data_IF_812893709297
#
_entry.id   IF_812893709297
#
_cell.length_a   1.000
_cell.length_b   1.000
_cell.length_c   1.000
_cell.angle_alpha   90.00
_cell.angle_beta   90.00
_cell.angle_gamma   90.00
#
_symmetry.space_group_name_H-M   'P 1'
#
loop_
_entity.id
_entity.type
_entity.pdbx_description
1 polymer ?
#
# COMPACT_ATOMS: atom_id res chain seq x y z
N UNK A 1 8.04 15.31 -0.85
CA UNK A 1 7.58 16.22 -1.55
C UNK A 1 6.29 15.45 -2.20
N UNK A 2 5.47 16.52 -2.52
CA UNK A 2 3.64 15.64 -2.48
C UNK A 2 3.74 16.20 -4.38
N UNK A 3 3.80 15.31 -4.91
CA UNK A 3 3.44 15.34 -6.76
C UNK A 3 1.70 15.17 -6.65
N UNK A 4 1.25 16.10 -7.37
CA UNK A 4 -0.28 16.11 -7.75
C UNK A 4 0.04 15.82 -9.51
N UNK A 5 -1.36 15.31 -9.98
CA UNK A 5 -1.41 15.42 -11.07
C UNK A 5 -3.23 15.67 -10.76
N UNK A 6 -2.69 17.33 -11.58
CA UNK A 6 -4.00 17.99 -11.85
C UNK A 6 -3.88 19.10 -12.58
N UNK A 7 -4.12 19.36 -13.28
CA UNK A 7 -4.47 20.62 -14.57
C UNK A 7 -4.69 22.21 -13.80
N UNK A 8 -4.72 21.99 -12.01
CA UNK A 8 -5.10 23.34 -11.68
C UNK A 8 -3.92 23.16 -9.72
N UNK A 9 -3.28 22.38 -10.04
CA UNK A 9 -2.01 22.58 -8.81
C UNK A 9 -1.01 24.11 -9.32
N UNK A 10 -1.41 24.43 -7.67
CA UNK A 10 -0.52 25.94 -7.60
C UNK A 10 0.94 25.74 -7.45
N UNK A 11 1.60 24.65 -7.61
CA UNK A 11 2.67 23.77 -7.65
C UNK A 11 3.75 24.67 -8.91
N UNK A 12 5.03 24.43 -8.68
CA UNK A 12 5.95 24.14 -9.75
C UNK A 12 6.01 23.25 -10.43
N UNK A 13 5.86 23.96 -12.07
CA UNK A 13 5.68 22.28 -13.08
C UNK A 13 7.24 21.80 -12.94
N UNK A 14 7.59 20.39 -12.88
CA UNK A 14 8.65 19.62 -12.89
C UNK A 14 8.63 19.43 -14.21
N UNK A 15 7.95 18.28 -14.80
CA UNK A 15 8.10 18.38 -15.92
C UNK A 15 6.62 17.49 -16.71
N UNK A 16 6.67 16.93 -17.79
CA UNK A 16 6.09 15.94 -18.54
C UNK A 16 6.16 14.81 -19.29
N UNK A 17 5.74 13.98 -18.96
CA UNK A 17 5.71 12.77 -19.17
C UNK A 17 4.35 12.80 -20.33
N UNK A 18 4.47 11.19 -20.80
CA UNK A 18 3.94 10.49 -21.88
C UNK A 18 2.07 10.79 -20.99
N UNK A 19 2.17 10.54 -20.39
CA UNK A 19 0.63 9.83 -19.46
C UNK A 19 0.41 11.44 -18.17
N UNK A 20 1.62 12.07 -17.56
CA UNK A 20 1.49 12.85 -16.47
C UNK A 20 1.71 14.34 -17.14
N UNK A 21 1.62 15.31 -16.18
CA UNK A 21 1.85 16.83 -15.65
C UNK A 21 2.15 16.56 -15.07
N UNK A 22 3.74 16.68 -14.09
CA UNK A 22 4.13 16.36 -12.70
C UNK A 22 4.55 18.30 -12.49
N UNK A 23 3.64 18.41 -11.42
CA UNK A 23 4.01 19.75 -10.79
C UNK A 23 4.30 19.59 -9.00
N UNK A 24 5.41 20.57 -8.63
CA UNK A 24 5.91 19.96 -7.28
C UNK A 24 4.92 21.18 -6.12
N UNK A 25 4.64 20.57 -4.98
CA UNK A 25 3.70 21.33 -4.16
C UNK A 25 4.51 22.69 -3.37
N UNK A 26 6.10 22.38 -3.37
CA UNK A 26 7.02 23.15 -2.18
C UNK A 26 8.16 23.79 -3.34
N UNK A 27 8.05 25.19 -3.06
CA UNK A 27 8.78 26.22 -4.16
C UNK A 27 10.57 25.47 -3.41
N UNK A 28 10.47 25.48 -2.35
CA UNK A 28 12.06 25.84 -1.67
C UNK A 28 12.38 24.70 -0.19
N UNK A 29 11.61 24.01 0.27
CA UNK A 29 11.84 22.62 0.85
C UNK A 29 11.40 21.16 1.16
N UNK A 30 12.10 20.32 1.23
CA UNK A 30 11.85 18.85 1.46
C UNK A 30 10.40 19.32 2.62
N UNK A 31 9.18 18.96 1.84
CA UNK A 31 8.51 19.00 3.10
C UNK A 31 9.23 17.93 4.75
N UNK A 32 9.67 18.85 5.43
CA UNK A 32 9.98 18.30 6.22
C UNK A 32 8.87 18.18 7.34
N UNK A 33 8.14 16.65 7.61
CA UNK A 33 7.54 16.64 7.99
C UNK A 33 7.71 17.61 9.92
N UNK A 34 7.31 18.58 9.53
CA UNK A 34 7.39 19.52 11.44
C UNK A 34 7.25 18.58 12.09
N UNK A 35 8.03 18.13 13.10
CA UNK A 35 7.61 17.59 14.13
C UNK A 35 6.89 18.58 14.75
N UNK A 36 5.76 19.00 14.80
CA UNK A 36 4.88 19.82 15.78
C UNK A 36 4.49 18.36 16.89
N UNK A 37 5.41 19.58 17.89
CA UNK A 37 4.77 18.36 18.83
C UNK A 37 3.42 18.77 19.26
N UNK A 38 2.75 17.60 19.83
CA UNK A 38 1.07 17.80 20.04
C UNK A 38 1.38 19.27 20.62
N UNK A 39 0.13 20.13 19.97
CA UNK A 39 -0.31 21.09 20.63
C UNK A 39 -0.28 20.72 22.34
N UNK A 40 1.01 21.43 23.12
CA UNK A 40 0.78 20.96 25.03
C UNK A 40 -0.21 22.26 25.05
N UNK A 41 -1.37 21.57 25.49
CA UNK A 41 -2.36 22.88 26.23
C UNK A 41 -1.96 23.10 27.60
N UNK A 42 -1.90 23.62 28.52
CA UNK A 42 -1.77 23.63 29.60
C UNK A 42 -2.88 23.34 30.60
N UNK A 43 -2.65 22.36 31.25
CA UNK A 43 -3.50 20.93 31.99
C UNK A 43 -3.70 19.88 31.40
N UNK A 44 -3.21 19.67 29.95
CA UNK A 44 -3.19 18.14 29.04
C UNK A 44 -2.09 17.46 29.42
N UNK A 45 -2.46 15.87 29.47
CA UNK A 45 -1.13 15.04 29.83
C UNK A 45 -0.86 14.57 28.44
N UNK A 46 0.41 14.68 28.21
CA UNK A 46 1.15 14.36 26.71
C UNK A 46 1.50 12.86 26.80
N UNK A 47 1.28 11.65 26.53
CA UNK A 47 1.47 10.43 26.52
C UNK A 47 2.06 10.04 25.18
N UNK A 48 3.34 9.32 25.59
CA UNK A 48 4.16 9.46 24.61
C UNK A 48 3.87 7.57 23.99
N UNK A 49 3.96 6.73 23.12
CA UNK A 49 3.80 5.26 22.84
C UNK A 49 4.72 5.51 21.79
N UNK A 50 5.63 4.12 22.03
CA UNK A 50 7.02 3.75 21.32
C UNK A 50 7.87 4.20 21.46
N UNK A 51 8.94 4.49 21.20
CA UNK A 51 9.63 3.83 19.33
C UNK A 51 9.20 2.26 19.82
N UNK A 52 9.03 1.35 20.66
CA UNK A 52 9.41 -0.11 21.12
C UNK A 52 8.41 -0.24 21.60
N UNK A 53 7.42 -0.52 21.26
CA UNK A 53 5.83 -1.43 22.31
C UNK A 53 5.55 -2.33 21.66
N UNK A 54 4.53 -3.31 22.76
CA UNK A 54 3.89 -4.75 22.20
C UNK A 54 3.10 -4.18 21.20
N UNK A 55 2.30 -5.01 20.51
CA UNK A 55 1.37 -4.41 19.25
C UNK A 55 1.51 -3.94 18.19
N UNK A 56 2.64 -3.50 17.91
CA UNK A 56 3.14 -2.70 16.90
C UNK A 56 4.36 -3.36 15.81
N UNK A 57 4.07 -3.68 14.44
CA UNK A 57 4.95 -4.58 13.68
C UNK A 57 6.13 -3.42 13.50
N UNK A 58 6.33 -2.51 13.38
CA UNK A 58 7.21 -1.51 13.07
C UNK A 58 7.38 -0.16 14.06
N UNK A 59 8.70 0.17 14.43
CA UNK A 59 8.95 0.80 15.61
C UNK A 59 8.80 1.94 14.90
N UNK A 60 7.83 2.96 15.77
CA UNK A 60 6.75 4.49 15.59
C UNK A 60 6.86 4.78 17.14
N UNK A 61 7.05 6.76 16.84
CA UNK A 61 6.69 7.01 17.97
C UNK A 61 5.67 7.97 17.86
N UNK A 62 4.44 7.95 18.71
CA UNK A 62 3.45 8.55 18.68
C UNK A 62 3.13 9.11 19.34
N UNK A 63 2.89 10.65 19.95
CA UNK A 63 2.57 11.51 20.92
C UNK A 63 0.74 11.58 21.08
N UNK A 64 0.26 11.02 22.34
CA UNK A 64 -1.22 11.40 22.83
C UNK A 64 -1.42 12.56 23.44
N UNK A 65 -2.17 13.80 22.71
CA UNK A 65 -2.71 14.70 23.49
C UNK A 65 -4.04 14.49 24.57
N UNK A 66 -3.97 14.40 25.56
CA UNK A 66 -5.42 13.97 26.59
C UNK A 66 -5.74 14.99 28.10
N UNK A 67 -6.97 15.15 28.14
CA UNK A 67 -6.79 15.36 29.90
C UNK A 67 -7.74 14.28 30.38
N UNK A 68 -7.33 13.10 29.75
CA UNK A 68 -7.91 12.02 30.44
C UNK A 68 -8.22 10.84 29.53
N UNK A 69 -8.89 10.29 29.75
CA UNK A 69 -9.06 9.02 28.79
C UNK A 69 -9.68 9.44 27.25
N UNK A 70 -10.12 10.63 26.82
CA UNK A 70 -10.51 10.92 25.12
C UNK A 70 -9.27 11.49 24.58
N UNK A 71 -8.70 11.46 23.47
CA UNK A 71 -7.77 11.85 23.11
C UNK A 71 -8.06 12.95 22.26
N UNK A 72 -7.25 14.20 22.30
CA UNK A 72 -7.44 15.29 21.92
C UNK A 72 -6.77 15.73 20.89
N UNK A 73 -5.68 14.81 20.44
CA UNK A 73 -5.12 15.60 19.74
C UNK A 73 -3.64 13.87 19.40
N UNK A 74 -3.30 14.03 18.51
CA UNK A 74 -2.49 12.77 17.97
C UNK A 74 -1.41 13.33 16.97
N UNK A 75 0.03 12.87 17.27
CA UNK A 75 1.28 12.75 16.42
C UNK A 75 2.17 12.14 15.97
N UNK A 76 1.95 11.25 14.91
CA UNK A 76 3.04 10.27 14.50
C UNK A 76 4.64 10.68 14.02
N UNK A 77 5.62 9.95 14.58
CA UNK A 77 6.33 10.43 14.13
C UNK A 77 6.80 9.09 13.66
N UNK A 78 7.01 9.09 12.09
CA UNK A 78 7.25 8.15 11.05
C UNK A 78 9.13 7.94 11.31
N UNK A 79 9.38 8.97 11.65
CA UNK A 79 10.82 8.87 10.81
C UNK A 79 12.20 8.40 12.02
N UNK A 80 11.52 8.11 13.07
CA UNK A 80 12.52 7.29 14.16
C UNK A 80 13.44 6.78 14.15
N UNK A 81 13.11 5.54 12.88
CA UNK A 81 14.46 4.78 12.43
C UNK A 81 14.07 5.05 11.00
N UNK A 82 14.33 6.65 10.36
CA UNK A 82 14.77 7.14 9.10
C UNK A 82 15.72 6.39 8.85
N UNK A 83 14.99 5.17 7.46
CA UNK A 83 16.03 4.82 6.60
C UNK A 83 16.25 5.88 5.03
N UNK A 84 18.15 6.06 5.65
CA UNK A 84 18.40 6.10 3.77
C UNK A 84 19.05 5.52 2.37
N UNK A 85 18.22 5.68 1.23
CA UNK A 85 17.90 4.70 0.32
C UNK A 85 19.09 5.50 -0.14
N UNK A 86 19.88 5.50 -1.12
CA UNK A 86 20.71 5.78 -2.30
C UNK A 86 20.64 5.03 -3.64
N UNK A 87 19.55 5.80 -4.51
CA UNK A 87 19.43 5.59 -5.99
C UNK A 87 19.95 6.33 -6.53
N UNK A 88 20.35 7.55 -6.60
CA UNK A 88 20.72 8.47 -8.04
C UNK A 88 22.34 7.83 -7.90
N UNK A 89 22.36 7.48 -9.36
CA UNK A 89 23.78 7.49 -10.32
C UNK A 89 24.02 6.19 -10.29
N UNK A 90 22.89 4.63 -10.12
CA UNK A 90 23.16 3.47 -9.82
C UNK A 90 22.07 3.44 -11.32
N UNK A 91 22.62 2.07 -11.73
CA UNK A 91 21.82 1.52 -12.98
C UNK A 91 20.45 1.19 -12.94
N UNK A 92 19.94 1.43 -13.79
CA UNK A 92 18.62 1.02 -13.63
C UNK A 92 18.12 -0.73 -12.69
N UNK A 93 19.11 -1.38 -13.02
CA UNK A 93 19.06 -3.13 -12.53
C UNK A 93 19.49 -2.79 -11.06
N UNK A 94 20.61 -1.68 -10.79
CA UNK A 94 21.12 -2.32 -9.11
C UNK A 94 19.94 -1.39 -8.46
N UNK A 95 19.13 0.06 -9.30
CA UNK A 95 18.69 0.67 -8.41
C UNK A 95 17.43 -0.10 -8.37
N UNK A 96 16.64 -1.17 -9.15
CA UNK A 96 15.44 -1.82 -9.37
C UNK A 96 15.76 -2.99 -7.78
N UNK A 97 16.53 -3.26 -7.33
CA UNK A 97 17.34 -4.70 -6.30
C UNK A 97 16.89 -3.50 -4.87
N UNK A 98 17.44 -2.55 -5.28
CA UNK A 98 16.76 -1.55 -3.42
C UNK A 98 15.30 -1.14 -3.41
N UNK A 99 14.32 -0.89 -5.04
CA UNK A 99 13.11 -0.77 -5.10
C UNK A 99 12.68 -1.23 -4.46
N UNK A 100 12.78 -2.86 -4.66
CA UNK A 100 11.99 -4.00 -4.23
C UNK A 100 11.74 -4.40 -2.71
N UNK A 101 12.66 -3.08 -1.89
CA UNK A 101 12.97 -3.45 -0.40
C UNK A 101 12.97 -1.94 0.57
N UNK A 102 12.48 -1.34 -0.22
CA UNK A 102 11.79 0.18 0.26
C UNK A 102 10.69 -0.48 0.91
N UNK A 103 9.46 -1.16 0.80
CA UNK A 103 8.83 -2.29 1.87
C UNK A 103 8.75 -3.48 1.31
N UNK A 104 9.55 -4.36 2.00
CA UNK A 104 9.67 -5.57 1.78
C UNK A 104 8.16 -6.51 1.63
N UNK A 105 7.14 -5.94 2.51
CA UNK A 105 5.95 -6.77 2.55
C UNK A 105 5.00 -6.15 1.25
N UNK A 106 5.35 -4.92 0.70
CA UNK A 106 4.66 -4.52 -0.46
C UNK A 106 5.51 -4.45 -1.88
N UNK A 107 6.79 -5.38 -1.71
CA UNK A 107 8.06 -5.00 -2.54
C UNK A 107 7.44 -5.12 -4.27
N UNK A 108 6.09 -6.21 -4.63
CA UNK A 108 5.20 -6.30 -5.84
C UNK A 108 4.71 -4.45 -6.36
N UNK A 109 4.22 -3.81 -5.44
CA UNK A 109 3.49 -2.75 -5.84
C UNK A 109 4.92 -1.54 -6.16
N UNK A 110 6.39 -1.70 -5.46
CA UNK A 110 7.32 -1.08 -5.75
C UNK A 110 8.14 -1.23 -6.92
N UNK A 111 7.93 -2.02 -7.13
CA UNK A 111 8.39 -2.92 -8.19
C UNK A 111 7.43 -2.21 -9.59
N UNK A 112 6.23 -2.90 -9.45
CA UNK A 112 4.92 -2.38 -10.41
C UNK A 112 5.60 -0.70 -10.98
N UNK A 113 5.03 -0.31 -9.78
CA UNK A 113 5.40 1.13 -9.94
C UNK A 113 6.73 1.63 -10.46
N UNK A 114 8.36 1.31 -10.19
CA UNK A 114 9.13 1.50 -10.78
C UNK A 114 9.30 1.05 -12.43
N UNK A 115 8.80 -0.10 -12.69
CA UNK A 115 8.78 -0.30 -13.99
C UNK A 115 7.69 0.05 -15.08
N UNK A 116 7.01 0.58 -14.39
CA UNK A 116 5.92 1.08 -15.24
C UNK A 116 6.38 2.37 -15.46
N UNK A 117 7.58 3.30 -14.92
CA UNK A 117 7.78 4.47 -14.80
C UNK A 117 9.06 4.29 -15.97
N UNK A 118 10.08 3.73 -15.81
CA UNK A 118 11.12 3.47 -16.80
C UNK A 118 10.12 3.20 -18.09
N UNK A 119 9.45 2.48 -18.48
CA UNK A 119 8.63 2.16 -19.37
C UNK A 119 7.84 3.53 -19.88
N UNK A 120 7.36 4.27 -19.31
CA UNK A 120 7.09 5.66 -19.47
C UNK A 120 8.09 6.79 -19.80
N UNK A 121 9.02 6.53 -19.71
CA UNK A 121 10.26 7.65 -19.26
C UNK A 121 10.92 7.06 -21.00
N UNK A 122 11.16 5.46 -21.29
CA UNK A 122 11.64 5.49 -22.08
C UNK A 122 10.89 5.35 -23.24
N UNK A 123 9.43 5.47 -23.65
CA UNK A 123 8.63 5.63 -24.37
C UNK A 123 8.42 4.03 -25.36
N UNK A 124 8.78 2.59 -24.56
CA UNK A 124 8.79 1.96 -24.78
C UNK A 124 7.43 1.22 -25.12
N UNK A 125 7.17 0.74 -25.98
CA UNK A 125 5.93 -0.22 -26.04
C UNK A 125 5.41 -1.09 -25.09
N UNK A 126 3.77 -0.81 -25.08
CA UNK A 126 3.35 -1.66 -23.70
C UNK A 126 3.39 -3.04 -23.80
N UNK A 127 4.01 -3.67 -23.00
CA UNK A 127 4.35 -5.17 -22.69
C UNK A 127 3.30 -5.74 -22.09
N UNK A 128 2.33 -6.29 -22.37
CA UNK A 128 1.01 -6.60 -22.48
C UNK A 128 1.27 -8.18 -21.38
N UNK A 129 2.18 -8.55 -21.50
CA UNK A 129 3.00 -9.77 -20.95
C UNK A 129 3.48 -9.31 -18.98
N UNK A 130 4.41 -8.72 -19.54
CA UNK A 130 4.83 -8.15 -18.30
C UNK A 130 3.52 -7.35 -17.68
N UNK A 131 2.43 -7.01 -17.59
CA UNK A 131 1.40 -6.19 -17.50
C UNK A 131 0.89 -7.00 -16.43
N UNK A 132 0.18 -8.72 -16.98
CA UNK A 132 -0.65 -9.51 -16.69
C UNK A 132 0.11 -10.36 -15.66
N UNK A 133 1.31 -10.21 -15.87
CA UNK A 133 2.39 -10.53 -14.33
C UNK A 133 2.62 -9.52 -13.26
N UNK A 134 2.58 -8.58 -13.97
CA UNK A 134 2.66 -7.24 -12.30
C UNK A 134 1.08 -7.67 -11.68
N UNK A 135 -0.09 -7.31 -12.60
CA UNK A 135 -1.25 -7.61 -11.91
C UNK A 135 -1.42 -8.67 -11.15
N UNK A 136 -0.87 -9.59 -11.58
CA UNK A 136 -0.80 -10.99 -10.61
C UNK A 136 -0.25 -11.11 -9.32
N UNK A 137 0.91 -10.81 -9.20
CA UNK A 137 2.19 -10.13 -8.39
C UNK A 137 0.59 -9.27 -7.21
N UNK A 138 0.55 -8.10 -7.91
CA UNK A 138 -0.16 -6.78 -7.01
C UNK A 138 -1.67 -7.66 -6.37
N UNK A 139 -2.33 -8.21 -7.18
CA UNK A 139 -3.08 -8.94 -6.37
C UNK A 139 -2.97 -9.67 -5.07
N UNK A 140 -2.15 -10.77 -5.79
CA UNK A 140 -1.70 -11.81 -4.79
C UNK A 140 -0.77 -10.96 -3.27
N UNK A 141 -0.39 -10.11 -3.77
CA UNK A 141 0.48 -9.16 -2.78
C UNK A 141 -0.92 -8.21 -1.84
N UNK A 142 -1.86 -7.96 -2.77
CA UNK A 142 -3.35 -7.63 -1.45
C UNK A 142 -3.72 -8.25 -1.04
N UNK A 143 -4.07 -9.42 -1.27
CA UNK A 143 -5.21 -10.76 -1.07
C UNK A 143 -4.20 -11.00 0.62
N UNK A 144 -2.57 -11.25 0.55
CA UNK A 144 -1.88 -11.09 1.67
C UNK A 144 -1.92 -9.98 2.30
N UNK A 145 -1.79 -8.78 1.76
CA UNK A 145 -2.00 -7.64 2.90
C UNK A 145 -2.65 -7.39 3.65
N UNK A 146 -4.06 -7.38 3.21
CA UNK A 146 -5.38 -7.41 3.64
C UNK A 146 -5.43 -8.24 5.05
N UNK A 147 -5.23 -9.68 4.39
CA UNK A 147 -5.08 -10.76 5.15
C UNK A 147 -4.50 -10.38 6.79
N UNK A 148 -3.32 -9.79 6.23
CA UNK A 148 -2.83 -9.07 8.05
C UNK A 148 -3.65 -7.85 8.47
N UNK A 149 -3.77 -7.03 7.83
CA UNK A 149 -4.47 -6.30 8.18
C UNK A 149 -5.96 -6.62 9.24
N UNK A 150 -6.71 -8.04 8.56
CA UNK A 150 -8.17 -8.43 8.98
C UNK A 150 -7.18 -9.18 10.48
N UNK A 151 -6.14 -10.20 10.40
CA UNK A 151 -5.68 -10.80 11.29
C UNK A 151 -5.09 -9.81 12.50
N UNK A 152 -4.71 -8.71 12.43
CA UNK A 152 -4.30 -7.85 13.32
C UNK A 152 -5.88 -7.16 14.32
N UNK A 153 -6.60 -6.78 13.00
CA UNK A 153 -7.82 -6.52 13.84
C UNK A 153 -8.94 -7.53 14.70
N UNK A 154 -8.09 -9.00 14.63
CA UNK A 154 -8.49 -9.60 15.56
C UNK A 154 -8.11 -9.60 17.13
N UNK A 155 -6.47 -9.02 17.23
CA UNK A 155 -5.48 -9.17 17.98
C UNK A 155 -6.08 -8.28 19.21
N UNK A 156 -6.51 -7.18 19.23
CA UNK A 156 -6.82 -6.40 20.33
C UNK A 156 -8.25 -6.84 20.27
N UNK A 157 -8.79 -7.39 19.94
CA UNK A 157 -10.36 -7.99 20.16
C UNK A 157 -10.20 -9.20 21.07
N UNK A 158 -9.24 -9.99 21.00
CA UNK A 158 -8.86 -10.95 22.08
C UNK A 158 -9.53 -12.39 21.15
N UNK A 159 -9.74 -12.01 19.91
CA UNK A 159 -10.66 -12.76 18.82
C UNK A 159 -9.08 -14.58 18.57
N UNK A 160 -8.70 -14.76 19.32
CA UNK A 160 -7.26 -15.46 18.72
C UNK A 160 -7.90 -16.93 18.16
N UNK A 161 -9.02 -17.29 17.65
CA UNK A 161 -9.25 -18.19 16.59
C UNK A 161 -9.36 -17.90 15.48
N UNK A 162 -10.57 -16.91 15.29
CA UNK A 162 -9.97 -15.84 14.23
C UNK A 162 -8.97 -15.45 14.07
N UNK A 163 -8.00 -14.81 14.44
CA UNK A 163 -6.47 -14.27 14.18
C UNK A 163 -5.86 -15.78 13.72
N UNK A 164 -6.03 -16.87 14.44
CA UNK A 164 -4.92 -18.15 13.78
C UNK A 164 -5.16 -18.30 12.21
N UNK A 165 -6.69 -18.41 11.90
CA UNK A 165 -7.62 -18.66 10.97
C UNK A 165 -7.04 -17.70 9.73
N UNK A 166 -6.79 -16.55 9.82
CA UNK A 166 -6.40 -15.03 9.14
C UNK A 166 -5.16 -15.88 8.88
N UNK A 167 -4.09 -15.65 10.27
CA UNK A 167 -2.83 -16.07 9.78
C UNK A 167 -2.35 -17.71 9.18
N UNK A 168 -2.78 -18.69 9.18
CA UNK A 168 -2.82 -19.67 8.12
C UNK A 168 -3.61 -19.30 6.71
N UNK A 169 -4.44 -18.66 6.56
CA UNK A 169 -4.79 -18.60 5.08
C UNK A 169 -3.61 -17.58 4.66
N UNK A 170 -3.05 -16.74 5.41
CA UNK A 170 -2.06 -15.48 4.87
C UNK A 170 -0.99 -16.76 4.51
N UNK A 171 -0.53 -17.63 5.11
CA UNK A 171 0.82 -18.38 4.94
C UNK A 171 0.17 -19.26 4.00
N UNK A 172 -0.63 -19.30 3.72
CA UNK A 172 -1.00 -20.55 2.22
C UNK A 172 -0.37 -19.55 1.16
N UNK A 173 -1.55 -18.22 0.87
CA UNK A 173 -1.14 -17.45 -0.04
C UNK A 173 0.36 -17.20 -0.35
N UNK A 174 0.89 -16.58 1.17
CA UNK A 174 2.38 -16.74 0.77
C UNK A 174 3.75 -17.70 -0.08
N UNK A 175 3.08 -18.81 0.25
CA UNK A 175 2.93 -20.05 -0.52
C UNK A 175 2.86 -20.19 -1.51
N UNK A 176 1.38 -20.04 -2.24
CA UNK A 176 1.06 -19.89 -3.76
C UNK A 176 1.81 -18.81 -4.31
N UNK A 177 2.27 -17.36 -3.73
CA UNK A 177 3.64 -16.55 -4.18
C UNK A 177 4.69 -17.20 -4.60
N UNK A 178 5.12 -18.25 -3.59
CA UNK A 178 6.19 -18.97 -3.68
C UNK A 178 6.20 -20.00 -4.50
N UNK A 179 5.40 -20.82 -5.04
CA UNK A 179 5.37 -21.59 -6.08
C UNK A 179 5.22 -21.21 -7.19
N UNK A 180 4.70 -20.11 -7.55
CA UNK A 180 4.66 -19.35 -8.81
C UNK A 180 5.66 -18.54 -9.14
N UNK A 181 6.40 -17.83 -8.22
CA UNK A 181 7.74 -16.69 -8.33
C UNK A 181 8.63 -17.06 -7.95
N UNK A 182 9.29 -18.61 -7.14
CA UNK A 182 10.36 -18.67 -6.47
C UNK A 182 10.60 -18.08 -5.25
N UNK A 183 9.97 -17.07 -5.04
CA UNK A 183 9.93 -16.23 -3.76
C UNK A 183 9.03 -15.81 -3.09
N UNK A 184 9.20 -15.94 -1.43
CA UNK A 184 7.62 -15.73 -0.89
C UNK A 184 7.03 -13.97 -1.37
N UNK A 185 8.07 -12.88 -1.13
CA UNK A 185 7.84 -11.45 -1.14
C UNK A 185 8.52 -10.84 -2.55
N UNK A 186 8.57 -11.72 -3.72
CA UNK A 186 8.58 -11.42 -5.02
C UNK A 186 9.99 -11.14 -5.09
N UNK A 187 11.02 -10.97 -4.38
CA UNK A 187 12.12 -10.20 -4.21
C UNK A 187 12.82 -11.36 -5.49
N UNK A 188 13.53 -10.45 -6.30
CA UNK A 188 14.17 -10.94 -7.37
C UNK A 188 13.74 -11.47 -8.87
N UNK A 189 12.93 -11.71 -9.07
CA UNK A 189 11.44 -11.78 -10.22
C UNK A 189 12.12 -11.45 -11.26
N UNK A 190 12.19 -10.01 -10.86
CA UNK A 190 12.18 -9.60 -12.59
C UNK A 190 13.57 -9.38 -12.74
N UNK A 191 14.69 -9.61 -11.67
CA UNK A 191 16.61 -9.45 -12.22
C UNK A 191 17.10 -10.53 -12.56
N UNK A 192 16.27 -11.90 -12.75
CA UNK A 192 17.01 -12.98 -13.28
C UNK A 192 16.73 -13.45 -14.81
N UNK A 193 17.11 -13.94 -14.95
CA UNK A 193 16.90 -14.83 -16.78
C UNK A 193 16.23 -15.64 -16.21
N UNK A 194 14.59 -15.91 -15.83
CA UNK A 194 14.41 -17.18 -15.49
C UNK A 194 13.33 -17.29 -16.48
N UNK A 195 13.20 -19.05 -16.52
CA UNK A 195 11.83 -19.12 -17.56
C UNK A 195 10.72 -18.58 -17.18
N UNK A 196 10.11 -18.50 -17.73
CA UNK A 196 8.52 -18.14 -18.04
C UNK A 196 7.68 -18.31 -16.43
N UNK A 197 6.82 -17.53 -15.56
CA UNK A 197 5.98 -17.99 -14.43
C UNK A 197 5.19 -19.20 -14.51
N UNK A 198 5.85 -20.12 -13.64
CA UNK A 198 5.46 -21.38 -13.71
C UNK A 198 4.23 -21.24 -12.86
N UNK A 199 2.88 -21.57 -12.98
CA UNK A 199 1.77 -21.82 -12.44
C UNK A 199 1.84 -23.46 -12.59
N UNK A 200 2.14 -23.78 -10.83
CA UNK A 200 1.83 -25.17 -10.99
C UNK A 200 0.16 -26.14 -10.91
N UNK A 201 -0.05 -27.13 -11.38
CA UNK A 201 -1.19 -27.38 -11.30
C UNK A 201 -2.22 -27.62 -10.00
N UNK A 202 -3.23 -27.33 -9.60
CA UNK A 202 -3.82 -27.58 -8.56
C UNK A 202 -3.79 -26.33 -7.77
N UNK A 203 -3.42 -24.89 -8.71
CA UNK A 203 -3.00 -23.48 -8.15
C UNK A 203 -4.48 -23.01 -8.03
N UNK A 204 -5.30 -23.14 -8.90
CA UNK A 204 -6.90 -22.77 -8.66
C UNK A 204 -7.52 -23.34 -7.78
N UNK A 205 -7.52 -24.56 -7.49
CA UNK A 205 -8.62 -25.03 -6.56
C UNK A 205 -7.80 -24.78 -5.11
N UNK A 206 -6.59 -24.30 -4.80
CA UNK A 206 -6.07 -24.27 -4.04
C UNK A 206 -6.28 -22.20 -3.26
N UNK A 207 -6.41 -22.03 -4.28
CA UNK A 207 -6.99 -20.15 -4.25
C UNK A 207 -8.55 -20.39 -3.93
N UNK A 208 -9.07 -21.21 -4.25
CA UNK A 208 -10.91 -21.12 -4.14
C UNK A 208 -10.67 -22.00 -3.16
N UNK A 209 -9.89 -22.75 -2.63
CA UNK A 209 -9.88 -23.17 -1.32
C UNK A 209 -9.96 -22.26 0.21
N UNK A 210 -9.10 -21.47 -0.12
CA UNK A 210 -8.64 -20.38 0.64
C UNK A 210 -9.53 -19.10 0.73
N UNK A 211 -10.43 -19.15 -0.61
CA UNK A 211 -11.01 -17.83 -0.70
C UNK A 211 -12.47 -18.20 0.19
N UNK A 212 -12.81 -19.35 0.16
CA UNK A 212 -14.32 -20.01 0.61
C UNK A 212 -14.07 -19.72 1.81
N UNK A 213 -13.17 -20.86 2.79
CA UNK A 213 -12.91 -20.35 4.32
C UNK A 213 -12.77 -19.47 4.77
N UNK A 214 -12.02 -18.20 3.90
CA UNK A 214 -12.15 -16.82 3.95
C UNK A 214 -13.52 -16.22 4.40
N UNK A 215 -14.49 -16.76 3.19
CA UNK A 215 -15.59 -16.54 3.38
C UNK A 215 -16.58 -16.30 4.10
N UNK A 216 -16.43 -18.02 4.64
CA UNK A 216 -16.97 -17.84 6.08
C UNK A 216 -16.47 -17.69 7.00
N UNK A 217 -15.13 -16.81 7.16
CA UNK A 217 -14.97 -16.31 8.41
C UNK A 217 -15.55 -15.10 8.87
N UNK A 218 -14.97 -14.37 7.22
CA UNK A 218 -15.57 -12.89 7.41
C UNK A 218 -17.24 -12.61 7.13
N UNK A 219 -18.05 -13.39 7.17
CA UNK A 219 -19.46 -13.39 7.81
C UNK A 219 -19.40 -13.64 8.93
N UNK A 220 -18.51 -14.46 9.61
CA UNK A 220 -18.88 -14.57 11.13
C UNK A 220 -18.22 -13.42 12.14
N UNK A 221 -17.32 -12.88 11.12
CA UNK A 221 -16.36 -11.72 11.87
C UNK A 221 -17.47 -10.50 11.82
N UNK A 222 -18.26 -10.46 10.82
CA UNK A 222 -19.60 -9.54 10.28
C UNK A 222 -20.72 -9.74 11.49
N UNK A 223 -21.01 -10.83 11.50
CA UNK A 223 -22.14 -11.03 12.79
C UNK A 223 -21.59 -10.99 14.16
N UNK A 224 -20.29 -11.06 14.72
CA UNK A 224 -20.16 -11.13 15.72
C UNK A 224 -20.49 -9.38 16.28
N UNK A 225 -21.12 -9.59 17.06
CA UNK A 225 -21.62 -8.03 17.44
C UNK A 225 -20.48 -7.32 18.33
N UNK A 226 -19.90 -8.31 19.39
CA UNK A 226 -18.55 -7.63 20.47
C UNK A 226 -17.03 -7.40 19.12
N UNK A 227 -17.16 -8.07 17.68
CA UNK A 227 -15.65 -7.52 17.08
C UNK A 227 -16.64 -6.14 16.26
N UNK A 228 -17.76 -6.19 15.81
CA UNK A 228 -18.27 -4.95 15.39
C UNK A 228 -18.47 -3.35 16.12
N UNK A 229 -18.82 -4.08 17.45
CA UNK A 229 -19.14 -2.71 18.22
C UNK A 229 -16.95 -2.09 18.38
N UNK A 230 -16.46 -2.61 18.38
CA UNK A 230 -15.14 -2.36 18.52
C UNK A 230 -14.29 -1.47 17.40
N UNK A 231 -15.29 -1.57 16.26
CA UNK A 231 -14.77 -1.12 14.34
C UNK A 231 -16.10 -0.27 14.28
N UNK A 232 -16.97 -0.35 14.78
CA UNK A 232 -18.08 0.19 14.21
C UNK A 232 -17.86 1.81 15.28
N UNK A 233 -18.04 3.07 14.53
CA UNK A 233 -18.06 4.30 15.11
C UNK A 233 -16.61 4.84 15.33
N UNK A 234 -15.74 3.89 14.82
CA UNK A 234 -14.13 4.33 16.35
C UNK A 234 -13.42 4.42 14.69
N UNK A 235 -12.85 5.75 14.66
CA UNK A 235 -11.86 6.31 14.02
C UNK A 235 -12.46 6.82 12.27
N UNK A 236 -13.64 7.33 12.81
CA UNK A 236 -14.34 8.41 11.79
C UNK A 236 -13.28 9.86 10.80
N UNK A 237 -13.07 9.08 9.69
CA UNK A 237 -12.88 10.84 8.89
C UNK A 237 -13.73 11.49 8.54
N UNK A 238 -13.66 13.04 8.73
CA UNK A 238 -14.46 13.51 7.58
C UNK A 238 -13.26 14.82 6.91
N UNK A 239 -13.18 15.03 5.74
CA UNK A 239 -12.75 16.42 4.99
C UNK A 239 -11.11 15.87 4.95
N UNK A 240 -10.76 14.83 4.55
CA UNK A 240 -9.34 14.47 4.32
C UNK A 240 -9.13 13.80 2.88
N UNK A 241 -7.72 13.98 2.58
CA UNK A 241 -7.06 13.59 1.45
C UNK A 241 -7.19 12.28 1.69
N UNK A 242 -7.55 11.73 1.44
CA UNK A 242 -7.83 9.61 2.05
C UNK A 242 -7.25 9.08 0.07
N UNK A 243 -6.55 7.77 0.78
CA UNK A 243 -6.50 7.34 -0.45
C UNK A 243 -6.25 5.75 -0.35
N UNK A 244 -6.76 4.98 -1.17
CA UNK A 244 -6.79 3.07 -1.15
C UNK A 244 -8.01 3.20 -0.57
N UNK A 245 -8.00 1.98 0.69
CA UNK A 245 -9.58 1.33 1.31
C UNK A 245 -9.85 2.39 2.56
N UNK A 246 -9.09 3.53 2.58
CA UNK A 246 -9.51 4.70 3.77
C UNK A 246 -10.46 5.64 2.91
N UNK A 247 -10.09 5.47 1.31
CA UNK A 247 -10.55 6.54 0.68
C UNK A 247 -12.17 6.03 0.61
N UNK A 248 -12.12 4.61 -0.35
CA UNK A 248 -13.24 4.05 -0.68
C UNK A 248 -14.16 3.67 0.58
N UNK A 249 -13.58 3.52 2.02
CA UNK A 249 -14.80 3.17 3.17
C UNK A 249 -15.40 4.49 3.48
N UNK A 250 -14.66 5.96 2.83
CA UNK A 250 -15.40 7.22 3.16
C UNK A 250 -16.25 7.95 1.73
N UNK A 251 -17.06 6.64 1.06
CA UNK A 251 -17.44 6.84 0.06
C UNK A 251 -16.99 7.45 -1.30
N UNK A 252 -15.46 7.56 -1.08
CA UNK A 252 -14.80 7.80 -2.80
C UNK A 252 -14.75 6.94 -3.34
N UNK A 253 -15.42 6.92 -4.71
CA UNK A 253 -14.68 6.33 -5.62
C UNK A 253 -13.51 6.25 -6.67
N UNK A 254 -12.46 6.41 -5.47
CA UNK A 254 -11.05 6.91 -6.31
C UNK A 254 -10.30 5.35 -6.09
N UNK A 255 -9.53 4.90 -7.12
CA UNK A 255 -8.66 3.67 -7.20
C UNK A 255 -7.90 3.83 -8.49
N UNK A 256 -6.44 3.45 -8.46
CA UNK A 256 -5.48 4.00 -9.24
C UNK A 256 -5.48 2.77 -10.57
N UNK A 257 -6.21 1.82 -9.97
CA UNK A 257 -6.95 0.39 -11.13
C UNK A 257 -7.54 1.39 -11.86
N UNK A 258 -8.34 2.06 -11.64
CA UNK A 258 -9.29 2.17 -13.11
C UNK A 258 -8.91 3.77 -13.04
N UNK A 259 -8.36 5.02 -12.49
CA UNK A 259 -7.98 6.03 -12.66
C UNK A 259 -6.76 6.31 -13.20
N UNK A 260 -5.69 5.19 -13.41
CA UNK A 260 -4.63 5.33 -13.61
C UNK A 260 -4.07 4.54 -14.63
N UNK A 261 -3.45 5.16 -15.91
CA UNK A 261 -2.81 3.88 -17.61
C UNK A 261 -1.82 3.15 -17.51
N UNK A 262 -1.19 2.84 -16.00
CA UNK A 262 0.20 2.56 -16.10
C UNK A 262 0.03 0.77 -16.08
N UNK A 263 -1.46 0.12 -15.54
CA UNK A 263 -1.80 -1.15 -15.54
C UNK A 263 -3.28 -1.38 -16.00
N UNK A 264 -4.16 -1.93 -17.03
CA UNK A 264 -4.80 -2.37 -17.71
C UNK A 264 -5.71 -3.24 -16.44
N UNK A 265 -6.46 -2.83 -15.41
CA UNK A 265 -7.32 -3.43 -14.72
C UNK A 265 -8.84 -3.57 -15.41
N UNK A 266 -9.20 -3.03 -16.56
CA UNK A 266 -10.29 -2.94 -17.11
C UNK A 266 -10.36 -4.24 -17.91
N UNK A 267 -9.76 -5.20 -18.60
CA UNK A 267 -9.60 -6.42 -19.26
C UNK A 267 -10.13 -7.52 -18.19
N UNK A 268 -10.31 -6.95 -16.65
CA UNK A 268 -10.40 -8.09 -15.34
C UNK A 268 -11.98 -8.03 -15.10
N UNK A 269 -12.91 -6.96 -15.62
CA UNK A 269 -14.24 -6.41 -15.15
C UNK A 269 -14.01 -6.09 -13.92
N UNK A 270 -12.95 -4.88 -13.14
CA UNK A 270 -12.74 -5.25 -12.15
C UNK A 270 -13.47 -3.41 -11.87
N UNK A 271 -14.11 -3.58 -10.58
CA UNK A 271 -15.08 -2.37 -10.27
C UNK A 271 -14.57 -2.18 -8.73
N UNK A 272 -14.14 -1.06 -8.25
CA UNK A 272 -14.09 -0.60 -6.94
C UNK A 272 -14.71 -0.88 -5.78
N UNK A 273 -14.75 -2.03 -4.97
CA UNK A 273 -15.77 -1.88 -3.79
C UNK A 273 -15.83 -0.61 -2.75
N UNK A 274 -17.14 0.28 -2.40
CA UNK A 274 -17.51 1.10 -1.55
C UNK A 274 -18.26 1.03 -0.65
N UNK A 275 -17.72 1.22 0.59
CA UNK A 275 -18.17 2.01 1.49
C UNK A 275 -18.90 3.08 2.14
N UNK A 276 -19.28 3.87 3.03
CA UNK A 276 -19.68 4.88 3.70
C UNK A 276 -19.75 5.42 4.88
N UNK A 277 -19.51 4.47 5.59
CA UNK A 277 -19.05 4.44 7.30
C UNK A 277 -18.39 5.35 7.66
N UNK A 278 -17.51 5.44 6.87
CA UNK A 278 -16.41 6.35 7.21
C UNK A 278 -14.96 5.84 8.41
N UNK A 279 -15.39 4.74 9.02
CA UNK A 279 -14.80 4.24 10.17
C UNK A 279 -14.07 2.82 10.35
N UNK A 280 -13.42 2.74 10.78
CA UNK A 280 -12.70 0.97 11.11
C UNK A 280 -13.58 0.24 9.88
N UNK A 281 -14.73 0.21 10.92
CA UNK A 281 -15.66 -1.35 10.30
C UNK A 281 -15.89 -0.79 8.69
N UNK A 282 -16.10 0.09 8.05
CA UNK A 282 -16.37 0.42 6.53
C UNK A 282 -14.90 0.46 6.10
N UNK A 283 -13.59 0.55 6.76
CA UNK A 283 -12.74 0.19 6.29
C UNK A 283 -12.05 -1.66 6.14
N UNK A 284 -12.62 -2.56 7.33
CA UNK A 284 -12.77 -3.81 8.08
C UNK A 284 -13.24 -4.00 6.30
N UNK A 285 -14.63 -3.61 5.97
CA UNK A 285 -15.54 -4.52 4.68
C UNK A 285 -14.87 -3.83 3.48
N UNK A 286 -14.46 -2.95 3.28
CA UNK A 286 -13.79 -2.75 1.80
C UNK A 286 -12.44 -3.89 1.61
N UNK A 287 -11.47 -4.15 3.16
CA UNK A 287 -10.65 -4.59 2.55
C UNK A 287 -10.77 -6.63 2.70
N UNK A 288 -12.01 -6.52 3.44
CA UNK A 288 -12.92 -8.06 2.95
C UNK A 288 -13.30 -8.39 1.56
N UNK A 289 -13.99 -7.26 0.93
CA UNK A 289 -14.60 -7.24 -0.18
C UNK A 289 -13.09 -7.08 -1.46
N UNK A 290 -12.45 -6.54 -1.16
CA UNK A 290 -11.22 -6.39 -2.67
C UNK A 290 -10.32 -7.90 -2.18
N UNK A 291 -10.59 -8.63 -1.13
CA UNK A 291 -9.65 -9.82 -1.29
C UNK A 291 -10.28 -10.96 -2.11
N UNK A 292 -11.93 -10.69 -2.38
CA UNK A 292 -12.82 -11.36 -3.29
C UNK A 292 -12.68 -10.92 -4.86
N UNK A 293 -12.59 -9.77 -4.81
CA UNK A 293 -12.12 -9.36 -6.21
C UNK A 293 -10.77 -9.41 -6.92
N UNK A 294 -9.52 -9.64 -5.96
CA UNK A 294 -8.14 -9.88 -6.15
C UNK A 294 -8.32 -11.63 -6.35
N UNK A 295 -9.21 -12.43 -5.99
CA UNK A 295 -8.82 -13.71 -5.90
C UNK A 295 -10.02 -13.72 -7.21
N UNK A 296 -10.89 -13.29 -7.51
CA UNK A 296 -11.23 -13.23 -9.21
C UNK A 296 -10.38 -13.33 -9.94
N UNK A 297 -9.50 -11.88 -9.86
CA UNK A 297 -8.33 -11.56 -11.27
C UNK A 297 -7.36 -12.54 -11.21
N UNK A 298 -6.89 -13.28 -10.25
CA UNK A 298 -5.96 -14.10 -9.62
C UNK A 298 -6.17 -15.35 -10.74
N UNK A 299 -7.60 -15.62 -10.29
CA UNK A 299 -7.88 -16.63 -10.77
C UNK A 299 -8.38 -17.00 -12.23
N UNK A 300 -8.74 -16.08 -12.58
CA UNK A 300 -8.82 -15.23 -14.37
C UNK A 300 -7.51 -15.32 -14.99
N UNK A 301 -6.51 -14.88 -14.41
CA UNK A 301 -5.31 -14.42 -14.75
C UNK A 301 -4.38 -16.52 -14.93
N UNK A 302 -4.51 -16.96 -13.94
CA UNK A 302 -4.36 -18.33 -14.08
C UNK A 302 -4.98 -19.12 -14.52
N UNK A 303 -5.91 -19.27 -14.86
CA UNK A 303 -6.66 -20.09 -15.72
C UNK A 303 -6.25 -19.46 -17.46
N UNK A 304 -6.14 -18.48 -17.91
CA UNK A 304 -6.11 -18.40 -19.46
C UNK A 304 -4.30 -18.25 -19.90
N UNK A 305 -3.61 -19.17 -18.87
CA UNK A 305 -2.21 -19.44 -19.16
C UNK A 305 -1.21 -18.41 -18.67
N UNK A 306 0.34 -18.64 -18.95
CA UNK A 306 1.30 -17.99 -18.89
C UNK A 306 1.55 -16.64 -19.05
N UNK A 307 1.69 -15.75 -17.81
CA UNK A 307 2.17 -14.00 -18.54
C UNK A 307 3.21 -13.95 -19.29
N UNK A 308 3.78 -13.38 -20.18
CA UNK A 308 5.15 -13.60 -20.72
C UNK A 308 6.18 -12.62 -20.02
N UNK A 309 7.26 -12.80 -19.62
CA UNK A 309 8.51 -12.31 -18.54
C UNK A 309 8.75 -11.63 -19.79
N UNK A 310 9.10 -10.10 -18.71
CA UNK A 310 10.09 -8.96 -18.87
C UNK A 310 11.26 -9.32 -18.77
N UNK A 311 12.21 -8.69 -19.90
CA UNK A 311 13.65 -8.88 -19.35
C UNK A 311 13.81 -7.24 -19.34
N UNK A 312 14.35 -7.08 -18.11
CA UNK A 312 14.66 -5.33 -17.41
C UNK A 312 16.40 -5.15 -18.17
N UNK A 313 17.17 -6.44 -18.62
CA UNK A 313 18.63 -6.36 -19.09
C UNK A 313 18.60 -5.83 -20.08
N UNK A 314 19.47 -5.04 -19.91
CA UNK A 314 20.39 -3.53 -21.05
C UNK A 314 19.46 -2.65 -21.74
N UNK A 315 18.19 -2.25 -20.89
CA UNK A 315 17.49 -0.62 -21.02
C UNK A 315 17.94 0.53 -21.30
N UNK A 316 18.47 0.66 -22.01
CA UNK A 316 19.49 2.18 -22.00
C UNK A 316 18.35 3.24 -22.38
N UNK A 317 18.72 3.98 -22.27
CA UNK A 317 18.20 5.73 -22.82
C UNK A 317 18.30 6.88 -21.68
N UNK A 318 17.32 7.87 -22.00
CA UNK A 318 17.43 9.24 -21.41
C UNK A 318 16.15 9.70 -21.69
N UNK A 319 15.49 9.61 -20.49
CA UNK A 319 14.11 10.62 -20.34
C UNK A 319 13.65 10.29 -18.95
N UNK A 320 12.12 11.23 -18.54
CA UNK A 320 11.81 11.37 -17.77
C UNK A 320 10.15 10.70 -17.70
N UNK A 321 10.01 9.89 -16.81
CA UNK A 321 8.84 9.07 -16.89
C UNK A 321 8.29 8.90 -15.19
N UNK A 322 6.54 8.40 -15.05
CA UNK A 322 6.11 8.54 -13.84
C UNK A 322 5.09 7.27 -14.10
N UNK A 323 4.88 6.62 -13.40
CA UNK A 323 3.57 5.68 -12.70
C UNK A 323 2.97 5.39 -11.82
N UNK A 324 1.63 5.43 -11.50
CA UNK A 324 0.69 5.45 -10.45
C UNK A 324 0.12 3.91 -10.68
N UNK A 325 0.47 3.22 -9.23
CA UNK A 325 -0.42 2.09 -9.14
C UNK A 325 -0.91 1.82 -7.53
N UNK A 326 -1.98 1.17 -7.45
CA UNK A 326 -3.14 0.77 -6.27
C UNK A 326 -1.87 -0.21 -5.56
N UNK A 327 -1.54 0.09 -4.80
CA UNK A 327 -0.81 -0.52 -3.97
C UNK A 327 -2.19 -1.79 -2.82
N UNK A 328 -2.09 -2.31 -1.74
CA UNK A 328 -2.38 -2.68 -0.86
C UNK A 328 -3.07 -1.55 0.03
N UNK A 329 -2.70 -0.64 0.32
CA UNK A 329 -2.80 0.23 1.44
C UNK A 329 -3.08 1.51 0.44
N UNK A 330 -2.91 2.11 -0.75
CA UNK A 330 -3.71 3.14 -1.88
C UNK A 330 -2.82 3.35 -2.92
N UNK A 331 -2.74 4.74 -3.58
CA UNK A 331 -2.12 5.17 -4.55
C UNK A 331 -0.77 5.27 -4.55
N UNK A 332 0.24 4.64 -4.88
CA UNK A 332 1.44 4.64 -4.85
C UNK A 332 2.04 5.34 -6.59
N UNK A 333 2.63 6.39 -6.07
CA UNK A 333 3.17 6.86 -7.28
C UNK A 333 4.59 7.02 -7.23
N UNK A 334 5.27 6.46 -8.76
CA UNK A 334 6.88 6.73 -8.57
C UNK A 334 7.04 8.01 -10.03
N UNK A 335 8.18 9.02 -9.96
CA UNK A 335 8.87 9.86 -10.65
C UNK A 335 9.94 8.96 -10.41
N UNK A 336 10.38 8.94 -11.77
CA UNK A 336 11.98 8.83 -12.70
C UNK A 336 12.36 9.70 -13.78
N UNK A 337 13.96 9.94 -14.00
CA UNK A 337 14.75 10.75 -14.68
C UNK A 337 15.86 9.61 -14.52
N UNK A 338 16.01 9.57 -15.70
CA UNK A 338 17.15 8.63 -16.58
C UNK A 338 18.15 9.48 -17.66
N UNK A 339 19.55 9.21 -17.05
CA UNK A 339 20.53 9.30 -17.66
C UNK A 339 21.31 8.29 -18.32
N UNK A 340 21.49 8.26 -19.36
CA UNK A 340 22.36 7.05 -19.91
C UNK A 340 21.94 5.70 -19.46
N UNK A 341 20.87 5.40 -19.26
CA UNK A 341 20.54 3.78 -18.13
C UNK A 341 20.69 4.03 -17.16
N UNK A 342 20.72 5.34 -16.07
CA UNK A 342 21.64 5.50 -14.75
C UNK A 342 20.47 5.99 -13.76
N UNK A 343 20.00 5.96 -13.07
CA UNK A 343 18.67 6.99 -11.86
C UNK A 343 19.63 8.48 -12.10
N UNK A 344 18.83 9.45 -12.30
CA UNK A 344 19.09 10.61 -12.54
C UNK A 344 18.52 11.12 -11.01
N UNK A 345 17.15 10.83 -10.86
CA UNK A 345 16.49 11.17 -9.76
C UNK A 345 15.10 10.05 -9.75
N UNK A 346 14.77 9.72 -8.28
CA UNK A 346 13.76 9.24 -8.24
C UNK A 346 12.93 9.25 -6.83
N UNK A 347 11.68 9.46 -6.73
CA UNK A 347 11.12 9.85 -5.90
C UNK A 347 9.54 9.14 -5.57
N UNK A 348 9.19 8.31 -4.65
CA UNK A 348 8.05 7.64 -4.05
C UNK A 348 6.85 8.69 -3.81
N UNK A 349 5.83 8.55 -3.87
CA UNK A 349 4.68 8.86 -2.95
C UNK A 349 3.88 7.92 -2.45
N UNK A 350 4.08 7.45 -0.97
CA UNK A 350 3.70 6.35 -0.58
C UNK A 350 2.20 6.22 -0.13
N UNK A 351 1.16 5.78 -0.34
CA UNK A 351 -0.10 6.28 0.81
C UNK A 351 0.12 5.93 2.17
N UNK A 352 1.13 5.45 2.49
CA UNK A 352 1.13 5.47 4.37
C UNK A 352 1.31 6.37 4.90
N UNK A 353 2.39 7.31 4.10
CA UNK A 353 2.04 8.94 4.37
C UNK A 353 0.54 9.64 4.34
N UNK A 354 -0.18 9.54 3.74
CA UNK A 354 -1.67 10.26 3.06
C UNK A 354 -2.23 9.33 4.75
N UNK A 355 -2.42 8.06 4.86
CA UNK A 355 -2.59 7.47 5.93
C UNK A 355 -2.32 7.50 7.43
N UNK A 356 -1.15 8.05 7.35
CA UNK A 356 -1.09 8.85 8.73
C UNK A 356 -1.70 10.03 9.08
N UNK A 357 -1.78 11.05 8.27
CA UNK A 357 -2.56 11.81 8.41
C UNK A 357 -3.92 12.12 8.91
N UNK A 358 -4.45 10.93 7.93
CA UNK A 358 -5.98 10.56 8.26
C UNK A 358 -6.21 9.81 9.26
N UNK A 359 -5.54 9.15 9.60
CA UNK A 359 -5.20 8.18 11.00
C UNK A 359 -4.94 9.64 12.37
N UNK A 360 -4.53 10.32 12.08
CA UNK A 360 -3.69 11.54 13.21
C UNK A 360 -5.23 11.98 13.58
N UNK A 361 -6.10 12.53 12.22
CA UNK A 361 -7.36 13.42 12.70
C UNK A 361 -8.50 12.26 13.21
N UNK A 362 -8.77 10.83 12.59
CA UNK A 362 -9.56 9.91 12.68
C UNK A 362 -9.27 9.63 14.29
N UNK A 363 -8.30 9.66 14.96
CA UNK A 363 -8.11 9.34 16.51
C UNK A 363 -8.87 10.76 17.60
N UNK A 364 -9.14 11.94 16.73
CA UNK A 364 -9.51 12.73 17.90
C UNK A 364 -10.75 12.61 18.61
N UNK A 365 -11.65 12.52 19.60
CA UNK A 365 -12.42 12.71 20.07
C UNK A 365 -12.76 10.97 20.47
N UNK A 366 -11.81 9.79 20.14
CA UNK A 366 -11.49 8.25 20.66
C UNK A 366 -10.61 8.47 21.84
N UNK A 367 -10.96 7.12 22.99
CA UNK A 367 -10.50 6.84 23.53
C UNK A 367 -9.30 6.09 22.91
N UNK A 368 -8.11 5.76 23.71
CA UNK A 368 -6.75 4.98 23.88
C UNK A 368 -7.12 3.83 23.50
N UNK A 369 -7.62 2.84 24.18
CA UNK A 369 -8.18 1.61 23.67
C UNK A 369 -8.44 1.30 22.61
N UNK A 370 -9.23 2.40 21.57
CA UNK A 370 -9.88 2.20 20.58
C UNK A 370 -8.61 2.43 19.59
N UNK A 371 -7.25 2.75 19.85
CA UNK A 371 -5.90 3.28 19.22
C UNK A 371 -6.00 1.97 18.18
N UNK A 372 -5.52 0.63 19.02
CA UNK A 372 -4.95 -0.12 17.85
C UNK A 372 -5.82 -0.50 17.17
N UNK A 373 -7.45 -0.78 17.21
CA UNK A 373 -7.94 -1.01 15.90
C UNK A 373 -8.08 -0.25 14.82
N UNK A 374 -8.01 1.34 15.74
CA UNK A 374 -8.17 2.31 14.15
C UNK A 374 -6.41 2.19 13.42
N UNK A 375 -5.23 2.33 14.26
CA UNK A 375 -4.23 1.85 13.94
C UNK A 375 -3.82 0.76 13.02
N UNK A 376 -4.48 -0.24 13.02
CA UNK A 376 -4.18 -1.53 12.34
C UNK A 376 -4.97 -1.27 10.87
N UNK A 377 -6.87 -0.83 10.90
CA UNK A 377 -7.31 -0.30 10.02
C UNK A 377 -6.98 0.18 8.87
N UNK A 378 -6.46 1.10 9.23
CA UNK A 378 -5.23 1.96 7.94
C UNK A 378 -4.47 0.96 6.82
N UNK A 379 -4.12 -0.05 7.67
CA UNK A 379 -3.08 -0.65 7.46
C UNK A 379 -1.59 0.46 7.05
N UNK A 380 -0.96 0.84 7.66
CA UNK A 380 -0.04 1.76 7.80
C UNK A 380 1.39 1.15 7.38
N UNK A 381 2.11 1.66 7.35
CA UNK A 381 3.75 0.86 6.82
C UNK A 381 4.50 2.18 7.22
N UNK A 382 5.99 1.83 8.52
CA UNK A 382 6.36 2.79 8.82
C UNK A 382 7.18 2.87 7.96
N UNK A 383 7.65 1.42 7.57
CA UNK A 383 9.00 1.44 6.18
C UNK A 383 8.90 2.54 4.73
N UNK A 384 7.34 2.96 4.42
CA UNK A 384 7.29 3.46 3.26
C UNK A 384 7.10 5.28 4.10
N UNK A 385 6.86 5.11 5.36
CA UNK A 385 6.64 6.39 5.45
C UNK A 385 8.03 7.27 5.98
N UNK A 386 8.83 6.29 6.72
CA UNK A 386 10.05 6.74 7.42
C UNK A 386 11.36 6.48 6.51
N UNK A 387 11.29 6.38 4.86
CA UNK A 387 12.35 6.23 4.58
C UNK A 387 12.69 7.70 3.63
N UNK A 388 14.02 8.42 3.16
CA UNK A 388 14.28 9.23 2.59
C UNK A 388 15.40 8.71 1.56
N UNK A 389 14.52 8.92 0.21
CA UNK A 389 14.87 7.99 -1.33
C UNK A 389 16.11 9.43 -2.17
N UNK A 390 17.76 9.21 -1.69
CA UNK A 390 18.42 10.13 -2.14
C UNK A 390 19.31 9.60 -3.94
#
# INVERSE_FOLDING_TARGET
>A
MQYYKTARGNGRYIGQTRSYTIYSDSIDSPVKVEKKPADIIPGELVFNYGPSTGGMIESVRIAFSTPGEMIRSVAVDPTYKLRRIKLAGLSLKDAFILVERINGYHSSSYQAAFLKAVEDALLTEQNTGLDEELILQMELERIRSHLNVLERLCEPAGFGVPYHQIAQMREEVTRVISSIFGHRYFFGVHNTPKPSVRIPSGIVTRTKDIETRFALLFESLQDSKIFVNRLQGNGKIEKVWLVGPAARAAGYKYDARIDSPSLDYGRYGFEPYIEDGKDAFARFLVRGNEIFSSFAIVNQIISNGRPDQANLMNIHGTGIGAARVESPQGDLFCYLSINNGSVERIEFCSPSVSNIIAFEQSMQGNIFTDFHFNWESFGIWISEAGVEIE
#
